data_IF_164227304581
#
_entry.id   IF_164227304581
#
_cell.length_a   1.000
_cell.length_b   1.000
_cell.length_c   1.000
_cell.angle_alpha   90.00
_cell.angle_beta   90.00
_cell.angle_gamma   90.00
#
_symmetry.space_group_name_H-M   'P 1'
#
loop_
_entity.id
_entity.type
_entity.pdbx_description
1 polymer ?
#
# COMPACT_ATOMS: atom_id res chain seq x y z
N UNK A 1 -39.77 -1.11 -14.48
CA UNK A 1 -37.77 -1.40 -14.41
C UNK A 1 -37.18 -1.05 -12.87
N UNK A 2 -35.92 -1.24 -12.62
CA UNK A 2 -35.40 -1.15 -11.80
C UNK A 2 -34.62 -0.28 -11.61
N UNK A 3 -34.16 1.29 -11.11
CA UNK A 3 -33.42 2.15 -11.50
C UNK A 3 -32.19 1.14 -10.86
N UNK A 4 -30.77 2.13 -11.84
CA UNK A 4 -29.55 1.40 -11.63
C UNK A 4 -28.65 2.27 -10.17
N UNK A 5 -28.59 1.00 -9.40
CA UNK A 5 -27.62 0.83 -8.05
C UNK A 5 -26.22 1.49 -8.45
N UNK A 6 -25.76 2.51 -7.22
CA UNK A 6 -24.45 3.14 -7.30
C UNK A 6 -23.23 2.63 -8.08
N UNK A 7 -23.15 0.86 -7.77
CA UNK A 7 -22.18 -0.07 -8.07
C UNK A 7 -22.35 -0.58 -9.86
N UNK A 8 -23.44 0.03 -10.36
CA UNK A 8 -23.60 -0.19 -11.78
C UNK A 8 -24.00 1.01 -12.62
N UNK A 9 -24.12 1.89 -12.05
CA UNK A 9 -23.60 3.40 -12.54
C UNK A 9 -21.84 3.20 -12.63
N UNK A 10 -21.36 3.16 -11.90
CA UNK A 10 -19.94 2.80 -11.26
C UNK A 10 -18.70 2.30 -12.43
N UNK A 11 -19.64 0.99 -12.63
CA UNK A 11 -19.30 0.03 -13.44
C UNK A 11 -19.04 0.65 -14.81
N UNK A 12 -20.60 1.19 -15.50
CA UNK A 12 -20.81 1.68 -16.80
C UNK A 12 -19.64 2.47 -16.91
N UNK A 13 -19.79 3.31 -16.14
CA UNK A 13 -18.52 4.78 -15.89
C UNK A 13 -17.49 4.07 -16.31
N UNK A 14 -16.56 3.12 -15.53
CA UNK A 14 -15.47 2.60 -15.76
C UNK A 14 -15.20 1.99 -16.81
N UNK A 15 -16.05 1.42 -17.56
CA UNK A 15 -15.87 0.29 -18.83
C UNK A 15 -16.37 1.68 -20.29
N UNK A 16 -17.03 2.76 -19.57
CA UNK A 16 -16.75 4.14 -21.35
C UNK A 16 -14.88 4.46 -21.00
N UNK A 17 -14.52 4.70 -19.92
CA UNK A 17 -13.38 4.78 -19.74
C UNK A 17 -11.97 3.86 -19.63
N UNK A 18 -12.24 2.35 -19.82
CA UNK A 18 -11.30 1.66 -20.41
C UNK A 18 -10.46 1.26 -18.97
N UNK A 19 -11.20 1.09 -17.95
CA UNK A 19 -10.67 0.71 -16.64
C UNK A 19 -11.30 -0.22 -15.96
N UNK A 20 -11.85 -1.36 -16.80
CA UNK A 20 -12.91 -2.25 -16.31
C UNK A 20 -12.11 -3.91 -16.81
N UNK A 21 -12.22 -5.21 -16.02
CA UNK A 21 -11.76 -6.48 -16.26
C UNK A 21 -12.29 -7.11 -17.45
N UNK A 22 -12.29 -8.12 -17.92
CA UNK A 22 -12.54 -9.03 -18.77
C UNK A 22 -14.07 -9.44 -18.37
N UNK A 23 -14.16 -9.71 -17.17
CA UNK A 23 -15.33 -10.05 -16.22
C UNK A 23 -16.43 -9.12 -16.26
N UNK A 24 -15.82 -7.24 -15.85
CA UNK A 24 -16.63 -6.93 -15.59
C UNK A 24 -17.28 -6.08 -17.42
N UNK A 25 -16.49 -6.63 -18.40
CA UNK A 25 -16.88 -6.09 -19.62
C UNK A 25 -18.16 -7.14 -19.87
N UNK A 26 -18.30 -8.08 -19.19
CA UNK A 26 -19.32 -9.05 -19.86
C UNK A 26 -20.27 -8.66 -19.41
N UNK A 27 -20.26 -8.52 -17.68
CA UNK A 27 -21.43 -8.10 -16.58
C UNK A 27 -21.99 -6.29 -17.39
N UNK A 28 -21.34 -5.63 -17.75
CA UNK A 28 -21.67 -4.51 -18.73
C UNK A 28 -22.45 -4.81 -19.97
N UNK A 29 -21.75 -5.46 -21.11
CA UNK A 29 -22.70 -5.71 -22.19
C UNK A 29 -24.09 -6.31 -21.91
N UNK A 30 -24.12 -7.24 -20.76
CA UNK A 30 -25.72 -7.37 -20.28
C UNK A 30 -26.66 -6.82 -19.53
N UNK A 31 -25.94 -5.79 -18.46
CA UNK A 31 -26.79 -5.03 -18.07
C UNK A 31 -27.18 -3.83 -19.07
N UNK A 32 -26.28 -3.39 -20.31
CA UNK A 32 -26.33 -2.31 -21.57
C UNK A 32 -27.50 -3.12 -22.10
N UNK A 33 -27.62 -4.31 -22.46
CA UNK A 33 -28.45 -5.49 -23.26
C UNK A 33 -29.65 -5.27 -22.76
N UNK A 34 -29.81 -5.30 -21.40
CA UNK A 34 -30.76 -5.47 -20.29
C UNK A 34 -31.74 -4.58 -19.68
N UNK A 35 -31.13 -3.07 -19.34
CA UNK A 35 -31.59 -2.35 -18.97
C UNK A 35 -31.51 -0.77 -19.97
N UNK A 36 -32.64 0.04 -20.59
CA UNK A 36 -32.65 0.84 -21.17
C UNK A 36 -31.84 2.05 -20.34
N UNK A 37 -32.28 2.12 -19.17
CA UNK A 37 -31.21 3.45 -18.27
C UNK A 37 -29.73 3.08 -18.22
N UNK A 38 -29.35 1.94 -18.53
CA UNK A 38 -27.61 1.45 -18.40
C UNK A 38 -27.42 1.99 -20.04
N UNK A 39 -28.17 1.22 -21.21
CA UNK A 39 -28.01 1.74 -22.77
C UNK A 39 -27.96 3.29 -23.08
N UNK A 40 -29.08 4.28 -22.23
CA UNK A 40 -29.35 5.51 -22.70
C UNK A 40 -27.70 6.11 -21.97
N UNK A 41 -27.43 5.79 -20.12
CA UNK A 41 -26.26 6.60 -19.47
C UNK A 41 -24.55 6.25 -20.92
N UNK A 42 -24.76 4.79 -21.37
CA UNK A 42 -23.62 4.57 -21.91
C UNK A 42 -23.23 5.70 -23.43
N UNK A 43 -24.63 5.31 -23.78
CA UNK A 43 -24.82 6.41 -25.53
C UNK A 43 -24.53 7.74 -24.63
N UNK A 44 -24.63 8.43 -23.89
CA UNK A 44 -24.77 9.83 -23.29
C UNK A 44 -23.37 9.83 -23.23
N UNK A 45 -22.25 9.06 -22.49
CA UNK A 45 -21.05 9.15 -22.19
C UNK A 45 -20.15 8.53 -23.24
N UNK A 46 -20.56 7.71 -24.43
CA UNK A 46 -20.05 7.35 -25.48
C UNK A 46 -19.86 8.46 -26.49
N UNK A 47 -21.08 9.25 -26.61
CA UNK A 47 -21.05 10.71 -27.21
C UNK A 47 -20.39 11.84 -26.89
N UNK A 48 -20.35 11.65 -25.14
CA UNK A 48 -19.20 12.74 -24.84
C UNK A 48 -17.83 12.17 -25.11
N UNK A 49 -17.21 11.33 -25.30
CA UNK A 49 -15.84 10.87 -25.32
C UNK A 49 -15.57 11.05 -26.95
N UNK A 50 -16.58 11.03 -27.67
CA UNK A 50 -16.59 10.29 -28.94
C UNK A 50 -15.43 11.45 -29.67
N UNK A 51 -15.37 13.03 -28.96
CA UNK A 51 -14.39 14.20 -29.89
C UNK A 51 -13.20 13.58 -29.21
N UNK A 52 -12.68 12.99 -28.29
CA UNK A 52 -11.39 12.53 -27.75
C UNK A 52 -11.02 11.59 -28.35
N UNK A 53 -11.26 10.61 -29.29
CA UNK A 53 -11.45 9.65 -30.26
C UNK A 53 -10.59 10.19 -31.44
N UNK A 54 -10.76 11.14 -32.15
CA UNK A 54 -10.41 12.04 -32.96
C UNK A 54 -9.21 13.11 -32.83
N UNK A 55 -9.10 13.03 -31.79
CA UNK A 55 -7.52 13.81 -31.48
C UNK A 55 -6.45 13.40 -31.87
N UNK A 56 -5.88 13.54 -33.12
CA UNK A 56 -4.57 12.99 -33.32
C UNK A 56 -3.77 12.73 -31.87
N UNK A 57 -2.86 11.93 -31.74
CA UNK A 57 -1.80 11.47 -30.97
C UNK A 57 -0.70 12.33 -31.55
N UNK A 58 -0.40 13.55 -31.31
CA UNK A 58 1.15 13.66 -31.71
C UNK A 58 2.29 12.59 -31.40
N UNK A 59 2.87 12.80 -32.33
CA UNK A 59 3.38 11.49 -32.55
C UNK A 59 4.93 11.79 -31.50
N UNK A 60 5.31 11.47 -30.46
CA UNK A 60 5.84 11.50 -29.57
C UNK A 60 7.53 11.90 -30.11
N UNK A 61 7.55 13.19 -29.23
CA UNK A 61 9.04 13.43 -30.58
C UNK A 61 10.26 12.95 -30.07
N UNK A 62 10.99 12.38 -31.19
CA UNK A 62 12.31 11.50 -30.91
C UNK A 62 13.18 12.39 -30.08
N UNK A 63 12.81 13.34 -30.03
CA UNK A 63 13.88 14.63 -29.17
C UNK A 63 13.28 14.83 -27.65
N UNK A 64 11.92 14.32 -27.04
CA UNK A 64 11.23 14.20 -26.11
C UNK A 64 12.19 14.08 -24.69
N UNK A 65 12.84 12.38 -25.06
CA UNK A 65 13.53 12.18 -23.94
C UNK A 65 15.05 12.67 -23.94
N UNK A 66 15.64 13.35 -25.03
CA UNK A 66 16.83 14.11 -24.73
C UNK A 66 16.40 15.67 -24.03
N UNK A 67 15.57 16.19 -24.86
CA UNK A 67 14.53 17.51 -24.01
C UNK A 67 14.70 17.59 -22.43
N UNK A 68 13.68 16.43 -21.95
CA UNK A 68 13.48 15.59 -20.71
C UNK A 68 14.29 16.03 -20.10
N UNK A 69 15.64 14.95 -20.22
CA UNK A 69 17.25 14.75 -19.84
C UNK A 69 18.03 16.43 -19.65
N UNK A 70 17.70 17.18 -20.62
CA UNK A 70 18.52 18.50 -20.75
C UNK A 70 17.54 19.75 -19.62
N UNK A 71 16.23 19.55 -20.23
CA UNK A 71 15.90 20.41 -19.05
C UNK A 71 16.07 19.52 -17.45
N UNK A 72 16.03 18.59 -17.32
CA UNK A 72 16.18 18.14 -15.61
C UNK A 72 17.47 18.43 -15.49
N UNK A 73 18.59 18.37 -16.13
CA UNK A 73 19.83 19.01 -15.85
C UNK A 73 20.15 20.34 -15.80
N UNK A 74 19.71 21.40 -16.63
CA UNK A 74 19.58 22.66 -16.85
C UNK A 74 18.59 23.14 -15.29
N UNK A 75 17.42 22.87 -14.98
CA UNK A 75 16.99 22.78 -13.74
C UNK A 75 17.96 22.52 -12.45
N UNK A 76 18.73 21.22 -12.52
CA UNK A 76 20.05 20.96 -11.37
C UNK A 76 20.58 21.74 -11.55
N UNK A 77 21.28 22.62 -12.57
CA UNK A 77 22.56 23.21 -12.70
C UNK A 77 22.39 24.93 -12.54
N UNK A 78 20.42 25.43 -13.01
CA UNK A 78 20.01 26.39 -12.78
C UNK A 78 20.12 26.94 -11.26
N UNK A 79 19.68 25.92 -10.22
CA UNK A 79 19.22 26.08 -8.80
C UNK A 79 20.40 25.87 -8.30
N UNK A 80 21.66 25.42 -8.11
CA UNK A 80 23.05 25.67 -8.18
C UNK A 80 23.61 26.82 -8.53
N UNK A 81 23.77 27.37 -9.66
CA UNK A 81 23.92 28.48 -10.08
C UNK A 81 23.31 29.72 -9.45
N UNK A 82 21.87 29.45 -9.21
CA UNK A 82 21.31 30.07 -8.86
C UNK A 82 21.37 30.48 -6.66
N UNK A 83 21.51 29.83 -6.23
CA UNK A 83 22.02 29.53 -5.31
C UNK A 83 23.27 30.15 -4.57
N UNK A 84 24.36 29.74 -5.63
CA UNK A 84 25.29 30.47 -5.49
C UNK A 84 25.92 31.89 -5.82
N UNK A 85 24.70 32.47 -6.70
CA UNK A 85 24.41 33.84 -7.56
C UNK A 85 23.48 34.33 -6.02
N UNK A 86 22.72 33.85 -5.46
CA UNK A 86 21.70 34.45 -4.03
C UNK A 86 22.98 34.66 -3.25
N UNK A 87 23.51 33.54 -2.72
CA UNK A 87 24.43 33.53 -1.63
C UNK A 87 26.05 34.88 -1.63
N UNK A 88 26.10 35.33 -3.00
CA UNK A 88 27.20 36.19 -3.48
C UNK A 88 26.54 37.30 -3.04
N UNK A 89 25.16 37.12 -3.66
CA UNK A 89 23.97 38.67 -3.76
C UNK A 89 24.03 38.72 -2.30
N UNK A 90 23.62 38.08 -1.39
CA UNK A 90 22.96 38.31 0.03
C UNK A 90 24.65 38.98 0.27
N UNK A 91 26.00 38.25 0.19
CA UNK A 91 27.06 38.63 0.92
C UNK A 91 27.62 40.50 0.18
N UNK A 92 27.02 41.02 -0.63
CA UNK A 92 27.37 41.87 -1.27
C UNK A 92 26.48 43.43 -0.99
N UNK A 93 25.44 42.82 -0.57
CA UNK A 93 24.55 43.87 -0.13
C UNK A 93 24.71 44.55 0.75
N UNK A 94 25.22 45.55 0.59
CA UNK A 94 24.99 47.12 1.14
C UNK A 94 23.85 48.02 0.98
N UNK A 95 22.99 47.85 2.20
CA UNK A 95 21.53 48.23 2.03
C UNK A 95 21.74 49.95 1.59
N UNK A 96 20.88 50.27 0.17
CA UNK A 96 20.35 51.52 -0.14
C UNK A 96 19.38 51.15 -1.05
N UNK A 97 18.14 51.63 -0.80
CA UNK A 97 17.25 51.51 -2.22
C UNK A 97 16.52 52.88 -2.25
N UNK A 98 15.87 53.84 -2.95
CA UNK A 98 15.08 54.57 -3.12
C UNK A 98 14.63 54.41 -4.69
N UNK A 99 13.03 54.33 -4.78
CA UNK A 99 12.29 54.29 -5.43
C UNK A 99 12.27 53.40 -6.97
N UNK A 100 11.08 53.70 -7.73
CA UNK A 100 9.25 53.08 -6.62
C UNK A 100 8.53 51.94 -6.78
N UNK A 101 8.66 51.52 -5.88
CA UNK A 101 8.05 50.04 -6.24
C UNK A 101 7.39 49.02 -6.23
N UNK A 102 6.25 50.43 -6.20
CA UNK A 102 4.35 49.88 -6.40
C UNK A 102 3.78 49.14 -7.35
N UNK A 103 4.12 49.99 -8.62
CA UNK A 103 3.35 49.45 -9.95
C UNK A 103 4.02 47.96 -10.67
N UNK A 104 4.99 47.81 -10.46
CA UNK A 104 5.68 46.67 -10.97
C UNK A 104 5.35 45.42 -10.00
N UNK A 105 5.18 45.62 -8.61
CA UNK A 105 4.98 45.06 -7.38
C UNK A 105 3.54 44.37 -7.80
N UNK A 106 2.68 45.39 -8.71
CA UNK A 106 0.83 44.16 -8.72
C UNK A 106 1.31 43.27 -9.85
N UNK A 107 1.62 43.65 -10.88
CA UNK A 107 1.63 42.67 -11.81
C UNK A 107 2.45 41.39 -11.73
N UNK A 108 3.82 41.84 -11.06
CA UNK A 108 3.98 40.29 -10.80
C UNK A 108 3.61 39.46 -9.60
N UNK A 109 3.44 40.43 -8.62
CA UNK A 109 2.48 39.57 -7.65
C UNK A 109 1.47 38.68 -7.63
N UNK A 110 0.52 39.07 -8.90
CA UNK A 110 -0.48 38.50 -9.73
C UNK A 110 -0.40 37.56 -10.51
N UNK A 111 0.73 37.46 -11.45
CA UNK A 111 1.28 36.68 -11.96
C UNK A 111 1.67 35.35 -10.83
N UNK A 112 2.70 35.60 -10.25
CA UNK A 112 3.28 34.57 -9.38
C UNK A 112 1.85 34.07 -8.68
N UNK A 113 0.82 34.75 -7.68
CA UNK A 113 -0.10 34.24 -7.09
C UNK A 113 -0.71 33.31 -8.02
N UNK A 114 -1.21 33.53 -9.24
CA UNK A 114 -1.71 32.73 -10.11
C UNK A 114 -0.75 31.21 -10.31
N UNK A 115 0.73 31.41 -10.81
CA UNK A 115 1.17 30.41 -10.77
C UNK A 115 1.58 29.49 -9.30
N UNK A 116 1.59 30.11 -8.42
CA UNK A 116 1.31 29.28 -6.99
C UNK A 116 0.17 28.38 -6.32
N UNK A 117 -1.15 29.86 -6.98
CA UNK A 117 -2.26 28.09 -7.02
C UNK A 117 -2.39 27.39 -7.84
N UNK A 118 -1.48 27.41 -9.23
CA UNK A 118 -1.46 26.56 -10.07
C UNK A 118 -0.78 25.13 -9.93
N UNK A 119 0.19 25.83 -9.54
CA UNK A 119 1.26 24.55 -8.44
C UNK A 119 0.71 23.96 -7.41
N UNK A 120 0.05 24.51 -6.19
CA UNK A 120 -0.19 23.87 -5.03
C UNK A 120 -1.33 23.03 -5.45
N UNK A 121 -2.28 23.72 -6.76
CA UNK A 121 -3.24 22.05 -7.01
C UNK A 121 -3.35 21.63 -7.57
N UNK A 122 -2.19 21.10 -8.26
CA UNK A 122 -0.95 20.51 -9.46
C UNK A 122 -0.71 19.61 -8.50
N UNK A 123 0.10 19.86 -7.42
CA UNK A 123 1.06 19.05 -6.61
C UNK A 123 0.36 18.32 -5.65
N UNK A 124 -1.17 18.68 -5.17
CA UNK A 124 -1.56 18.45 -4.17
C UNK A 124 -2.70 17.18 -4.76
N UNK A 125 -2.96 17.27 -5.90
CA UNK A 125 -3.98 16.10 -6.59
C UNK A 125 -2.42 15.34 -7.34
N UNK A 126 -1.89 15.42 -7.50
CA UNK A 126 -0.53 14.41 -8.30
C UNK A 126 -0.13 13.83 -6.85
N UNK A 127 0.25 14.41 -5.80
CA UNK A 127 0.35 13.81 -4.64
C UNK A 127 -0.57 12.81 -4.11
N UNK A 128 -1.99 12.90 -4.07
CA UNK A 128 -3.32 12.20 -4.04
C UNK A 128 -3.63 11.05 -5.03
N UNK A 129 -3.41 10.86 -6.33
CA UNK A 129 -3.40 10.38 -7.25
C UNK A 129 -2.02 9.27 -6.90
N UNK A 130 -0.64 9.50 -6.94
CA UNK A 130 0.15 8.87 -6.66
C UNK A 130 -0.13 7.84 -5.01
N UNK A 131 -0.59 8.41 -3.91
CA UNK A 131 -1.17 7.42 -3.14
C UNK A 131 -2.17 6.77 -3.17
N UNK A 132 -2.87 6.82 -4.23
CA UNK A 132 -4.74 6.25 -4.22
C UNK A 132 -3.33 4.62 -5.48
N UNK A 133 -3.00 5.26 -6.18
CA UNK A 133 -1.94 4.70 -6.95
C UNK A 133 -1.30 3.44 -6.14
N UNK A 134 -0.72 3.68 -5.36
CA UNK A 134 0.08 2.88 -4.06
C UNK A 134 -0.74 2.12 -3.64
N UNK A 135 -1.89 2.69 -2.91
CA UNK A 135 -2.43 1.65 -2.58
C UNK A 135 -3.39 0.26 -3.25
N UNK A 136 -4.05 1.15 -4.02
CA UNK A 136 -4.54 -0.15 -5.42
C UNK A 136 -3.33 -1.22 -5.43
N UNK A 137 -2.24 -0.47 -5.79
CA UNK A 137 -1.33 -1.55 -5.95
C UNK A 137 -0.46 -2.44 -4.59
N UNK A 138 -1.31 -2.01 -3.46
CA UNK A 138 -1.02 -2.81 -2.35
C UNK A 138 -2.04 -3.76 -2.22
N UNK A 139 -3.05 -3.14 -2.37
CA UNK A 139 -4.06 -4.07 -2.44
C UNK A 139 -4.34 -5.20 -3.49
N UNK A 140 -3.96 -4.82 -4.71
CA UNK A 140 -3.35 -6.10 -5.52
C UNK A 140 -2.51 -7.05 -5.09
N UNK A 141 -1.73 -7.03 -4.55
CA UNK A 141 -0.74 -7.68 -4.09
C UNK A 141 -0.97 -7.96 -2.92
N UNK A 142 -1.87 -7.69 -1.96
CA UNK A 142 -2.74 -8.91 -1.21
C UNK A 142 -3.35 -10.28 -1.58
N UNK A 143 -4.88 -9.32 -2.69
CA UNK A 143 -5.21 -10.24 -2.96
C UNK A 143 -4.32 -11.42 -4.10
N UNK A 144 -3.17 -10.91 -4.34
CA UNK A 144 -2.34 -11.98 -4.99
C UNK A 144 -1.30 -12.74 -3.90
N UNK A 145 -1.52 -12.47 -3.16
CA UNK A 145 -1.15 -13.02 -1.91
C UNK A 145 -1.66 -14.33 -1.47
N UNK A 146 -3.38 -13.52 -1.24
CA UNK A 146 -4.36 -14.66 -0.75
C UNK A 146 -4.00 -16.04 -1.93
N UNK A 147 -4.57 -15.45 -3.53
CA UNK A 147 -4.60 -16.72 -4.61
C UNK A 147 -3.81 -17.70 -3.92
N UNK A 148 -2.37 -17.23 -3.50
CA UNK A 148 -1.27 -17.99 -3.43
C UNK A 148 -1.46 -18.76 -2.07
N UNK A 149 -2.32 -18.67 -1.37
CA UNK A 149 -2.58 -19.45 -0.08
C UNK A 149 -3.76 -20.44 -0.86
N UNK A 150 -4.56 -19.51 -1.90
CA UNK A 150 -6.03 -20.67 -1.80
C UNK A 150 -5.28 -21.92 -2.87
N UNK A 151 -3.99 -21.57 -3.77
CA UNK A 151 -3.35 -22.41 -4.12
C UNK A 151 -2.66 -23.31 -3.78
N UNK A 152 -2.43 -22.52 -2.59
CA UNK A 152 -1.45 -23.60 -1.13
C UNK A 152 -2.20 -24.74 -1.04
N UNK A 153 -3.02 -24.30 -0.58
CA UNK A 153 -4.44 -25.17 0.17
C UNK A 153 -5.10 -26.37 -0.74
N UNK A 154 -5.56 -25.73 -1.83
CA UNK A 154 -5.88 -26.70 -3.05
C UNK A 154 -4.47 -27.89 -2.82
N UNK A 155 -3.31 -27.50 -3.31
CA UNK A 155 -2.37 -29.12 -3.15
C UNK A 155 -2.18 -29.24 -1.64
N UNK A 156 -2.44 -29.25 -0.77
CA UNK A 156 -2.62 -29.38 0.50
C UNK A 156 -3.51 -29.83 1.24
N UNK A 157 -4.88 -30.50 0.81
CA UNK A 157 -6.00 -31.06 1.58
C UNK A 157 -6.68 -29.46 2.08
N UNK A 158 -6.68 -28.44 1.96
CA UNK A 158 -7.21 -27.35 2.47
C UNK A 158 -6.75 -26.85 3.47
N UNK A 159 -5.32 -27.15 3.54
CA UNK A 159 -4.57 -26.75 5.39
C UNK A 159 -3.62 -25.02 4.74
N UNK A 160 -4.06 -24.24 5.65
CA UNK A 160 -3.05 -23.12 5.49
C UNK A 160 -1.66 -23.48 5.66
N UNK A 161 -0.90 -22.57 5.30
CA UNK A 161 0.67 -22.94 5.58
C UNK A 161 0.86 -22.64 7.13
N UNK A 162 1.66 -23.96 7.64
CA UNK A 162 1.79 -23.71 9.19
C UNK A 162 2.87 -24.69 9.33
N UNK A 163 3.74 -23.83 9.99
CA UNK A 163 4.99 -24.85 10.60
C UNK A 163 4.78 -24.40 12.05
N UNK A 164 5.82 -26.10 12.19
CA UNK A 164 5.38 -26.28 14.06
C UNK A 164 5.64 -25.34 14.81
N UNK A 165 5.13 -24.80 15.60
CA UNK A 165 5.30 -23.87 16.69
C UNK A 165 5.19 -23.97 18.36
N UNK A 166 5.73 -23.66 18.96
CA UNK A 166 5.78 -24.71 20.14
C UNK A 166 5.54 -23.25 21.43
N UNK A 167 4.24 -23.53 22.13
CA UNK A 167 3.43 -22.58 22.90
C UNK A 167 4.76 -21.71 24.19
N UNK A 168 4.73 -20.77 23.68
CA UNK A 168 5.70 -19.78 24.36
C UNK A 168 6.95 -19.05 23.81
N UNK A 169 7.21 -20.07 22.51
CA UNK A 169 8.25 -19.57 21.82
C UNK A 169 8.09 -17.90 21.09
N UNK A 170 9.33 -17.32 20.72
CA UNK A 170 9.18 -15.99 20.27
C UNK A 170 8.59 -16.37 18.67
N UNK A 171 8.18 -15.29 18.55
CA UNK A 171 7.41 -15.10 16.75
C UNK A 171 7.60 -14.25 16.18
N UNK A 172 8.69 -12.94 16.69
CA UNK A 172 9.01 -11.83 16.20
C UNK A 172 10.50 -11.98 15.97
N UNK A 173 11.15 -12.93 15.56
CA UNK A 173 12.23 -13.18 15.17
C UNK A 173 12.19 -13.30 13.34
N UNK A 174 11.55 -11.89 12.47
CA UNK A 174 12.02 -12.46 11.67
C UNK A 174 12.89 -12.06 11.01
N UNK A 175 13.04 -13.38 9.59
CA UNK A 175 14.53 -13.60 9.21
C UNK A 175 15.45 -14.34 9.85
N UNK A 176 15.06 -14.72 11.10
CA UNK A 176 15.90 -16.08 11.97
C UNK A 176 15.56 -17.52 10.71
N UNK A 177 17.36 -17.70 10.91
CA UNK A 177 17.53 -18.83 9.55
C UNK A 177 17.80 -20.15 10.40
N UNK A 178 17.60 -20.22 12.11
CA UNK A 178 17.62 -21.49 12.52
C UNK A 178 16.62 -22.48 12.36
N UNK A 179 16.81 -23.87 13.18
CA UNK A 179 15.71 -24.93 13.59
C UNK A 179 14.39 -24.67 13.32
N UNK A 180 14.42 -23.73 14.86
CA UNK A 180 13.62 -23.20 15.51
C UNK A 180 12.59 -22.17 14.92
N UNK A 181 11.19 -22.51 15.20
CA UNK A 181 10.32 -21.74 14.38
C UNK A 181 10.03 -20.38 14.96
N UNK A 182 10.77 -19.74 15.02
CA UNK A 182 10.85 -18.39 15.85
C UNK A 182 10.59 -17.06 15.65
N UNK A 183 10.02 -16.92 14.19
CA UNK A 183 8.87 -16.24 12.91
C UNK A 183 8.01 -16.34 12.54
N UNK A 184 7.19 -15.61 13.01
CA UNK A 184 5.20 -15.66 12.21
C UNK A 184 5.77 -15.88 10.78
N UNK A 185 6.63 -14.84 10.37
CA UNK A 185 6.41 -15.14 8.56
C UNK A 185 7.32 -16.39 8.21
N UNK A 186 7.24 -17.31 8.65
CA UNK A 186 8.21 -18.65 8.38
C UNK A 186 6.96 -19.15 6.79
N UNK A 187 5.66 -19.30 7.94
CA UNK A 187 4.31 -19.73 7.40
C UNK A 187 4.42 -19.27 5.92
N UNK A 188 4.26 -17.92 5.97
CA UNK A 188 3.96 -17.58 4.19
C UNK A 188 5.11 -17.38 3.75
N UNK A 189 6.59 -17.83 3.79
CA UNK A 189 7.69 -18.10 2.87
C UNK A 189 7.63 -19.59 2.80
N UNK A 190 6.97 -20.22 3.37
CA UNK A 190 6.65 -21.51 2.30
C UNK A 190 5.80 -21.42 0.96
N UNK A 191 4.98 -20.24 0.82
CA UNK A 191 4.04 -19.75 -0.42
C UNK A 191 5.15 -19.56 -1.39
N UNK A 192 6.39 -18.77 -0.79
CA UNK A 192 7.25 -18.34 -1.97
C UNK A 192 8.62 -19.33 -2.04
N UNK A 193 8.56 -20.71 -1.31
CA UNK A 193 9.37 -22.04 -1.22
C UNK A 193 8.81 -22.67 -2.34
N UNK A 194 7.74 -23.04 -2.30
CA UNK A 194 6.59 -23.65 -2.87
C UNK A 194 6.35 -23.07 -4.35
N UNK A 195 6.40 -21.84 -4.88
CA UNK A 195 6.14 -20.99 -5.79
C UNK A 195 5.29 -20.80 -6.02
N UNK A 196 3.95 -20.64 -5.15
CA UNK A 196 2.92 -19.92 -5.13
C UNK A 196 2.85 -18.68 -5.82
N UNK A 197 3.64 -17.89 -4.82
CA UNK A 197 3.67 -16.57 -4.85
C UNK A 197 5.48 -15.95 -4.80
N UNK A 198 5.78 -14.85 -5.65
CA UNK A 198 6.98 -14.44 -5.92
C UNK A 198 7.10 -13.57 -4.73
N UNK A 199 8.65 -13.73 -4.29
CA UNK A 199 9.06 -12.57 -3.03
C UNK A 199 9.02 -11.35 -3.28
N UNK A 200 8.83 -10.89 -4.40
CA UNK A 200 8.97 -8.93 -4.30
C UNK A 200 7.38 -8.65 -3.72
N UNK A 201 6.47 -9.81 -4.30
CA UNK A 201 4.75 -9.49 -3.72
C UNK A 201 4.83 -9.10 -2.44
N UNK A 202 5.58 -9.17 -1.49
CA UNK A 202 5.76 -9.43 0.33
C UNK A 202 6.14 -7.78 0.96
N UNK A 203 6.85 -7.23 -0.35
CA UNK A 203 7.24 -5.76 -0.33
C UNK A 203 6.00 -4.47 -0.69
N UNK A 204 5.58 -3.56 0.19
CA UNK A 204 4.58 -2.66 -0.39
C UNK A 204 4.69 -1.46 -0.85
N UNK A 205 4.85 -1.39 -2.14
CA UNK A 205 5.09 -0.51 -3.26
C UNK A 205 4.79 1.12 -2.73
N UNK A 206 4.19 1.38 -1.69
CA UNK A 206 4.06 2.49 -0.51
C UNK A 206 5.53 2.85 0.21
N UNK A 207 6.05 1.62 0.31
CA UNK A 207 7.29 2.03 1.05
C UNK A 207 8.36 2.10 0.14
N UNK A 208 9.41 2.80 0.09
CA UNK A 208 10.52 3.02 -0.38
C UNK A 208 11.32 2.01 0.20
N UNK A 209 11.68 1.06 -0.36
CA UNK A 209 12.78 -0.06 -0.33
C UNK A 209 14.09 0.24 -0.52
N UNK A 210 14.51 0.63 0.69
CA UNK A 210 15.93 0.32 1.05
C UNK A 210 16.94 -0.26 -0.17
N UNK A 211 16.78 -1.40 -0.34
CA UNK A 211 17.57 -2.58 -0.74
C UNK A 211 16.45 -3.42 -1.38
N UNK A 212 16.13 -3.93 -2.70
CA UNK A 212 15.17 -5.08 -3.17
C UNK A 212 16.03 -6.45 -3.78
N UNK A 213 16.75 -7.00 -2.81
CA UNK A 213 17.15 -7.98 -3.19
C UNK A 213 15.91 -9.53 -3.65
N UNK A 214 16.25 -9.15 -5.07
CA UNK A 214 15.65 -10.99 -5.58
C UNK A 214 16.39 -11.78 -5.66
N UNK A 215 15.71 -12.98 -4.90
CA UNK A 215 15.86 -14.39 -4.57
C UNK A 215 16.08 -15.09 -5.77
N UNK A 216 17.07 -15.56 -6.39
CA UNK A 216 17.24 -16.73 -7.10
C UNK A 216 16.23 -18.14 -6.55
N UNK A 217 15.92 -19.05 -7.38
CA UNK A 217 15.24 -20.46 -6.88
C UNK A 217 15.75 -20.79 -5.96
N UNK A 218 17.13 -21.28 -6.26
CA UNK A 218 18.27 -21.76 -5.29
C UNK A 218 18.56 -20.83 -4.23
N UNK A 219 18.65 -19.69 -4.48
CA UNK A 219 18.56 -19.25 -2.94
C UNK A 219 17.11 -19.20 -2.27
N UNK A 220 16.34 -19.07 -2.51
CA UNK A 220 15.09 -19.55 -2.07
C UNK A 220 14.63 -20.66 -0.86
N UNK A 221 15.49 -21.51 -1.89
CA UNK A 221 15.16 -23.06 -1.52
C UNK A 221 16.52 -23.15 -0.03
N UNK A 222 17.50 -22.45 0.02
CA UNK A 222 18.61 -22.37 1.21
C UNK A 222 17.82 -21.80 2.09
N UNK A 223 16.90 -21.38 1.98
CA UNK A 223 16.51 -19.92 3.13
C UNK A 223 15.22 -20.33 3.86
N UNK A 224 15.59 -20.39 5.52
CA UNK A 224 13.96 -20.92 6.16
C UNK A 224 13.33 -19.84 6.59
N UNK A 225 13.23 -18.46 5.97
CA UNK A 225 12.63 -17.49 6.18
C UNK A 225 13.10 -16.30 5.55
N UNK A 226 12.53 -15.57 5.09
CA UNK A 226 12.85 -13.94 4.56
C UNK A 226 14.02 -13.57 4.76
N UNK A 227 15.11 -13.24 4.48
CA UNK A 227 16.80 -13.33 4.36
C UNK A 227 16.99 -12.10 5.59
N UNK A 228 16.18 -11.06 4.81
CA UNK A 228 16.23 -9.65 5.44
C UNK A 228 14.56 -9.16 6.08
N UNK A 229 14.60 -8.80 7.37
CA UNK A 229 13.15 -7.82 7.84
C UNK A 229 12.67 -7.03 6.71
N UNK A 230 13.58 -6.21 5.72
CA UNK A 230 12.96 -5.26 4.92
C UNK A 230 12.72 -6.06 3.57
N UNK A 231 12.61 -7.19 3.06
CA UNK A 231 11.98 -8.09 2.38
C UNK A 231 10.49 -8.51 2.37
N UNK A 232 10.04 -7.94 3.99
CA UNK A 232 8.45 -8.17 4.36
C UNK A 232 8.18 -6.86 4.84
N UNK A 233 7.18 -5.99 4.37
CA UNK A 233 6.17 -4.85 5.03
C UNK A 233 5.15 -5.16 5.40
N UNK A 234 5.09 -6.83 5.74
CA UNK A 234 3.27 -7.02 6.51
C UNK A 234 3.43 -7.81 7.28
N UNK A 235 2.51 -8.03 8.19
CA UNK A 235 2.02 -8.57 9.25
C UNK A 235 0.97 -9.00 9.11
N UNK A 236 0.93 -10.67 10.14
CA UNK A 236 0.34 -11.87 9.74
C UNK A 236 -0.32 -12.41 10.79
N UNK A 237 -1.62 -12.83 10.88
CA UNK A 237 -2.09 -13.30 11.84
C UNK A 237 -1.77 -14.23 12.50
N UNK A 238 -1.62 -14.17 14.40
CA UNK A 238 -0.94 -15.22 15.06
C UNK A 238 -2.29 -16.31 15.60
N UNK A 239 -2.05 -17.34 15.17
CA UNK A 239 -3.06 -18.64 15.26
C UNK A 239 -3.17 -18.68 16.72
N UNK A 240 -4.50 -18.93 17.29
CA UNK A 240 -4.50 -19.65 18.69
C UNK A 240 -4.39 -20.42 18.93
N UNK A 241 -3.51 -21.63 19.49
CA UNK A 241 -2.72 -22.28 19.59
C UNK A 241 -3.99 -23.40 20.63
N UNK A 242 -5.21 -23.30 20.96
CA UNK A 242 -6.22 -23.40 21.62
C UNK A 242 -7.84 -23.50 21.01
N UNK A 243 -7.65 -23.41 19.61
CA UNK A 243 -8.51 -23.13 18.87
C UNK A 243 -9.22 -24.60 18.80
N UNK A 244 -10.47 -24.46 19.27
CA UNK A 244 -11.71 -25.27 19.66
C UNK A 244 -11.97 -25.20 17.89
N UNK A 245 -12.81 -26.20 17.37
CA UNK A 245 -13.53 -25.64 16.19
C UNK A 245 -14.58 -25.27 16.23
N UNK A 246 -14.96 -23.72 16.45
CA UNK A 246 -16.03 -23.06 16.70
C UNK A 246 -15.69 -22.14 14.76
N UNK A 247 -16.21 -22.47 14.18
CA UNK A 247 -16.75 -21.52 13.02
C UNK A 247 -17.44 -20.50 13.27
N UNK A 248 -16.39 -19.71 13.67
CA UNK A 248 -17.17 -17.91 14.15
C UNK A 248 -17.03 -17.42 12.41
N UNK A 249 -18.59 -17.10 12.63
CA UNK A 249 -19.41 -16.18 11.01
C UNK A 249 -18.64 -14.68 10.80
N UNK A 250 -17.08 -14.05 12.21
CA UNK A 250 -16.81 -12.71 11.60
C UNK A 250 -15.98 -13.25 10.59
N UNK A 251 -15.90 -11.87 9.71
CA UNK A 251 -14.50 -11.92 9.00
C UNK A 251 -13.35 -11.63 9.76
N UNK A 252 -12.42 -12.34 9.62
CA UNK A 252 -11.13 -12.15 9.92
C UNK A 252 -9.90 -11.68 9.54
N UNK A 253 -9.03 -10.74 10.03
CA UNK A 253 -7.98 -9.92 9.72
C UNK A 253 -7.18 -11.21 9.39
N UNK A 254 -5.92 -11.92 7.97
CA UNK A 254 -5.13 -12.64 7.71
C UNK A 254 -4.28 -12.02 7.78
N UNK A 255 -4.16 -10.86 7.58
CA UNK A 255 -2.92 -10.02 7.38
C UNK A 255 -3.09 -8.50 6.61
N UNK A 256 -2.29 -7.43 6.96
CA UNK A 256 -2.23 -5.73 7.05
C UNK A 256 -0.87 -5.74 6.37
N UNK A 257 -1.12 -4.48 6.20
CA UNK A 257 0.04 -3.60 5.97
C UNK A 257 1.39 -3.52 7.24
N UNK A 258 1.87 -3.07 7.89
CA UNK A 258 2.89 -3.47 8.89
C UNK A 258 2.05 -3.20 10.20
N UNK A 259 2.37 -4.00 11.08
CA UNK A 259 1.58 -3.51 12.91
C UNK A 259 3.06 -2.53 13.10
N UNK A 260 2.38 -1.44 13.76
CA UNK A 260 2.95 -0.45 13.99
C UNK A 260 3.76 -0.43 15.76
N UNK A 261 3.17 -1.48 16.25
CA UNK A 261 3.83 -1.77 16.98
C UNK A 261 5.35 -2.38 17.33
N UNK A 262 5.28 -3.11 15.76
CA UNK A 262 6.65 -3.67 15.68
C UNK A 262 7.71 -3.74 14.40
N UNK A 263 7.44 -2.33 14.39
CA UNK A 263 8.37 -1.67 13.04
C UNK A 263 9.53 -1.60 13.32
N UNK A 264 10.48 -1.92 14.73
CA UNK A 264 11.96 -1.73 15.41
C UNK A 264 11.52 -3.15 15.96
N UNK A 265 11.97 -4.02 15.38
CA UNK A 265 12.91 -4.83 16.31
C UNK A 265 14.07 -5.39 16.23
N UNK A 266 14.39 -5.69 17.09
CA UNK A 266 15.91 -5.99 17.69
C UNK A 266 16.65 -7.19 16.63
N UNK A 267 17.59 -6.56 15.91
CA UNK A 267 18.53 -7.42 15.05
C UNK A 267 19.26 -8.11 15.83
N UNK A 268 19.59 -8.02 16.68
CA UNK A 268 20.44 -9.11 17.57
C UNK A 268 19.27 -10.17 18.45
N UNK A 269 19.08 -11.31 17.79
CA UNK A 269 18.22 -12.08 18.40
C UNK A 269 18.19 -12.93 19.50
N UNK A 270 19.69 -12.26 20.49
CA UNK A 270 19.83 -12.74 21.93
C UNK A 270 19.24 -11.70 22.90
N UNK A 271 18.65 -10.49 22.14
CA UNK A 271 17.98 -9.13 22.60
C UNK A 271 16.55 -9.76 22.86
N UNK A 272 15.80 -9.67 24.48
CA UNK A 272 14.29 -9.76 24.51
C UNK A 272 13.65 -8.72 23.72
N UNK A 273 12.84 -8.91 23.15
CA UNK A 273 12.03 -7.49 22.36
C UNK A 273 10.78 -7.44 23.74
N UNK A 274 10.67 -6.31 24.23
CA UNK A 274 9.59 -5.69 25.36
C UNK A 274 9.40 -4.25 24.85
N UNK A 275 7.68 -4.37 24.33
CA UNK A 275 7.24 -3.39 24.02
C UNK A 275 5.95 -2.90 24.74
N UNK A 276 6.23 -1.71 25.83
CA UNK A 276 5.09 -0.84 26.55
C UNK A 276 4.02 -0.16 25.65
N UNK A 277 3.11 -0.16 25.55
CA UNK A 277 1.92 0.10 25.01
C UNK A 277 2.09 1.87 25.36
N UNK A 278 1.51 2.26 24.69
CA UNK A 278 1.28 4.16 25.50
C UNK A 278 0.22 4.47 24.15
N UNK A 279 -0.52 5.81 24.80
CA UNK A 279 -1.36 6.11 23.54
C UNK A 279 -1.53 6.35 22.06
N UNK A 280 -0.26 6.97 22.30
CA UNK A 280 0.50 7.13 20.91
C UNK A 280 0.75 6.42 19.69
N UNK A 281 1.11 4.81 20.12
CA UNK A 281 1.00 3.25 19.84
C UNK A 281 -0.03 3.20 19.27
N UNK A 282 -1.06 3.30 20.26
CA UNK A 282 -2.59 2.71 19.87
C UNK A 282 -3.41 3.66 18.30
N UNK A 283 -2.69 4.75 18.50
CA UNK A 283 -3.21 5.60 17.32
C UNK A 283 -2.45 5.46 15.89
N UNK A 284 -1.33 5.07 15.69
CA UNK A 284 -0.36 5.37 14.79
C UNK A 284 -0.60 4.21 13.89
N UNK A 285 -1.62 4.41 12.85
CA UNK A 285 -1.51 3.67 11.66
C UNK A 285 -0.19 3.22 11.08
N UNK A 286 -0.30 2.40 9.82
CA UNK A 286 1.18 1.78 9.70
C UNK A 286 2.04 2.54 8.69
N UNK A 287 3.08 2.41 9.04
CA UNK A 287 4.06 3.56 8.30
C UNK A 287 3.85 2.70 6.44
N UNK A 288 3.22 2.05 5.82
CA UNK A 288 3.52 1.46 4.42
C UNK A 288 2.77 2.74 3.63
N UNK A 289 2.03 3.51 4.73
CA UNK A 289 1.33 4.50 3.75
C UNK A 289 1.30 5.57 4.38
N UNK A 290 2.27 6.03 5.01
CA UNK A 290 2.78 7.37 5.52
C UNK A 290 1.43 7.77 6.82
N UNK A 291 1.17 6.66 7.63
CA UNK A 291 0.53 6.78 8.59
C UNK A 291 -1.14 7.51 8.16
N UNK A 292 -1.19 7.24 7.05
CA UNK A 292 -2.63 7.78 6.23
C UNK A 292 -4.00 6.35 6.70
N UNK A 293 -3.46 5.42 7.02
CA UNK A 293 -3.84 4.27 7.04
C UNK A 293 -3.30 2.70 6.86
N UNK A 294 -4.07 1.70 6.41
CA UNK A 294 -3.33 0.79 6.03
C UNK A 294 -4.38 -0.57 5.62
N UNK A 295 -3.95 -1.26 4.59
CA UNK A 295 -4.37 -2.23 3.87
C UNK A 295 -5.01 -3.58 5.08
N UNK A 296 -5.78 -3.98 4.94
CA UNK A 296 -6.10 -5.54 5.94
C UNK A 296 -6.71 -6.69 4.99
N UNK A 297 -6.34 -7.40 4.44
CA UNK A 297 -6.78 -8.66 3.83
C UNK A 297 -7.51 -9.70 4.90
N UNK A 298 -8.84 -9.52 4.82
CA UNK A 298 -9.80 -10.91 5.22
C UNK A 298 -9.41 -12.38 4.73
N UNK A 299 -10.08 -13.18 5.31
CA UNK A 299 -10.13 -14.23 5.51
C UNK A 299 -10.86 -15.04 4.30
N UNK A 300 -11.86 -14.38 3.77
CA UNK A 300 -12.57 -14.77 2.24
C UNK A 300 -11.93 -13.68 1.15
N UNK A 301 -10.64 -13.33 0.99
CA UNK A 301 -10.21 -12.84 0.04
C UNK A 301 -10.63 -11.02 0.18
N UNK A 302 -10.78 -10.56 1.12
CA UNK A 302 -11.44 -9.02 0.68
C UNK A 302 -10.14 -8.25 1.24
N UNK A 303 -9.93 -7.64 0.43
CA UNK A 303 -8.94 -7.02 0.94
C UNK A 303 -9.75 -4.78 0.78
N UNK A 304 -9.28 -4.14 2.04
CA UNK A 304 -9.47 -2.55 2.57
C UNK A 304 -8.82 -2.31 3.25
N UNK A 305 -8.82 -0.62 2.29
CA UNK A 305 -8.13 0.71 3.01
C UNK A 305 -8.40 1.09 4.14
N UNK A 306 -8.59 0.93 5.36
CA UNK A 306 -8.85 1.71 6.51
C UNK A 306 -7.76 2.53 7.22
N UNK A 307 -8.76 3.89 7.12
CA UNK A 307 -7.86 5.16 7.67
C UNK A 307 -8.10 5.19 9.42
N UNK A 308 -8.30 3.88 9.91
CA UNK A 308 -8.47 3.87 11.34
C UNK A 308 -7.67 2.67 11.55
N UNK A 309 -7.30 1.85 12.61
CA UNK A 309 -7.22 0.64 13.16
C UNK A 309 -7.87 -0.10 12.79
N UNK A 310 -9.13 0.04 13.85
CA UNK A 310 -10.51 -0.76 14.52
C UNK A 310 -11.44 -1.49 13.15
N UNK A 311 -11.75 -2.70 13.17
CA UNK A 311 -12.07 -3.33 11.99
C UNK A 311 -13.62 -3.76 13.04
N UNK A 312 -14.26 -4.48 11.87
CA UNK A 312 -15.81 -4.60 12.39
C UNK A 312 -16.25 -4.12 12.86
N UNK A 313 -17.96 -4.51 13.35
CA UNK A 313 -19.05 -4.11 14.53
C UNK A 313 -18.41 -3.51 15.68
N UNK A 314 -17.60 -4.38 16.45
CA UNK A 314 -16.94 -4.45 17.96
C UNK A 314 -15.98 -3.09 17.98
N UNK A 315 -15.48 -2.60 16.84
CA UNK A 315 -14.44 -1.60 16.88
C UNK A 315 -13.18 -2.02 16.99
N UNK A 316 -12.27 -3.41 16.76
CA UNK A 316 -11.73 -3.86 17.25
C UNK A 316 -10.71 -3.56 16.62
N UNK A 317 -8.95 -3.81 17.57
CA UNK A 317 -7.60 -3.38 16.97
C UNK A 317 -7.02 -4.59 16.38
N UNK A 318 -7.10 -4.90 15.25
CA UNK A 318 -6.30 -6.08 15.06
C UNK A 318 -4.41 -6.14 15.41
N UNK A 319 -3.91 -5.26 15.17
CA UNK A 319 -2.55 -4.60 15.99
C UNK A 319 -2.06 -4.99 17.79
N UNK A 320 -3.26 -5.41 18.33
CA UNK A 320 -2.85 -5.47 19.89
C UNK A 320 -3.94 -6.48 20.12
N UNK A 321 -3.46 -7.68 21.80
CA UNK A 321 -4.24 -8.31 22.53
C UNK A 321 -4.91 -7.39 23.03
N UNK A 322 -6.40 -8.13 23.31
CA UNK A 322 -7.21 -7.72 24.79
C UNK A 322 -6.47 -8.22 26.33
N UNK A 323 -6.39 -7.13 26.65
CA UNK A 323 -5.66 -6.74 27.82
C UNK A 323 -4.32 -6.94 28.06
N UNK A 324 -3.34 -6.43 26.90
CA UNK A 324 -1.89 -6.97 26.72
C UNK A 324 -1.41 -5.51 26.82
N UNK A 325 -1.03 -5.01 27.57
CA UNK A 325 -0.07 -3.65 27.77
C UNK A 325 1.48 -4.07 27.72
N UNK A 326 1.85 -4.92 28.13
CA UNK A 326 3.26 -5.33 27.62
C UNK A 326 3.20 -6.66 26.38
N UNK A 327 4.54 -6.39 25.45
CA UNK A 327 5.09 -7.30 24.06
C UNK A 327 6.16 -7.80 24.94
N UNK A 328 6.51 -9.03 25.16
CA UNK A 328 7.60 -9.91 25.34
C UNK A 328 7.81 -10.61 24.04
N UNK A 329 6.55 -10.64 23.16
CA UNK A 329 6.69 -11.27 21.54
C UNK A 329 6.88 -12.46 21.40
N UNK A 330 6.12 -13.10 22.52
CA UNK A 330 5.52 -14.83 22.77
C UNK A 330 3.86 -14.90 23.11
N UNK A 331 3.37 -13.47 23.48
CA UNK A 331 2.06 -14.01 23.08
C UNK A 331 1.52 -14.54 21.99
N UNK A 332 0.17 -14.81 22.47
CA UNK A 332 -1.06 -15.33 21.75
C UNK A 332 -2.28 -15.15 22.17
N UNK A 333 -3.46 -15.15 20.80
CA UNK A 333 -4.50 -14.29 21.20
C UNK A 333 -5.29 -15.82 22.45
N UNK A 334 -6.31 -15.49 23.26
CA UNK A 334 -6.63 -16.57 24.05
C UNK A 334 -7.91 -17.49 23.40
N UNK A 335 -8.41 -16.86 22.06
CA UNK A 335 -9.53 -17.40 21.38
C UNK A 335 -9.15 -17.24 19.68
N UNK A 336 -10.29 -17.80 19.42
CA UNK A 336 -10.04 -17.70 17.75
C UNK A 336 -10.63 -16.44 17.19
N UNK A 337 -11.67 -15.50 18.39
CA UNK A 337 -12.09 -14.52 18.37
C UNK A 337 -11.61 -13.12 18.31
N UNK A 338 -10.63 -13.31 18.72
CA UNK A 338 -9.02 -12.18 19.07
C UNK A 338 -8.02 -12.45 18.58
N UNK A 339 -8.45 -11.80 17.04
CA UNK A 339 -7.35 -11.63 15.90
C UNK A 339 -6.44 -10.74 15.82
N UNK A 340 -4.89 -11.23 16.65
CA UNK A 340 -3.64 -10.80 16.69
C UNK A 340 -2.67 -10.95 15.63
N UNK A 341 -2.71 -9.43 14.77
CA UNK A 341 -1.79 -9.51 13.27
C UNK A 341 -0.19 -8.99 13.97
N UNK A 342 1.13 -9.84 13.59
CA UNK A 342 1.75 -9.59 14.06
C UNK A 342 2.96 -9.80 13.24
N UNK A 343 4.35 -9.41 12.99
CA UNK A 343 5.57 -9.71 12.37
C UNK A 343 5.77 -11.42 12.79
#
# INVERSE_FOLDING_TARGET
MSPLNKQQKQLLFDHCIGLTSEEQNLEVKVLISSNDEAAGIYSKIKAALAPLETVQLETCPDDLVERTILRLNNLARSSQLQLQQLLAGEQARGVAIKAPFWHKLGKIATAAAVLLIAWGTFQTSSNYARQRYYQNRCQAQLGGIFRGFTNYMADYDGKMPAVATIPGAPWWKVGYQGKENYSNNRRVWLLVKGGYVDQAIFVCPGVRPKITIRLTPSQIQQHIDFPYREQISYSFRIYCPMSAKKVSPSLKALMSDMNTLFEKLPRDYSRPLRIELNKDLLTLNSINHNRRGQNILFDDGYVDFLKERRIGITADDPFTLQNTNIYDGTEYPDCEDDFFIAP
#
